data_IF_054652759016
#
_entry.id   IF_054652759016
#
_cell.length_a   1.000
_cell.length_b   1.000
_cell.length_c   1.000
_cell.angle_alpha   90.00
_cell.angle_beta   90.00
_cell.angle_gamma   90.00
#
_symmetry.space_group_name_H-M   'P 1'
#
loop_
_entity.id
_entity.type
_entity.pdbx_description
1 polymer ?
#
# COMPACT_ATOMS: atom_id res chain seq x y z
N UNK A 1 -23.07 5.00 0.64
CA UNK A 1 -22.71 4.47 1.88
C UNK A 1 -21.62 5.05 2.39
N UNK A 2 -21.59 5.68 3.19
CA UNK A 2 -20.09 5.37 3.85
C UNK A 2 -20.03 4.05 4.59
N UNK A 3 -18.69 3.64 4.51
CA UNK A 3 -17.82 2.17 4.91
C UNK A 3 -18.17 3.17 6.92
N UNK A 4 -18.31 2.44 7.91
CA UNK A 4 -18.94 2.46 8.85
C UNK A 4 -17.17 2.57 9.48
N UNK A 5 -17.49 4.16 9.59
CA UNK A 5 -15.90 4.81 10.68
C UNK A 5 -15.97 4.09 12.04
N UNK A 6 -14.95 4.00 12.40
CA UNK A 6 -14.97 3.36 13.83
C UNK A 6 -14.92 5.08 14.53
N UNK A 7 -15.59 5.04 15.53
CA UNK A 7 -16.32 6.81 15.99
C UNK A 7 -14.75 7.02 16.84
N UNK A 8 -13.86 5.79 17.40
CA UNK A 8 -12.55 6.53 17.48
C UNK A 8 -11.84 7.29 16.66
N UNK A 9 -11.81 7.60 15.34
CA UNK A 9 -11.40 7.92 14.26
C UNK A 9 -11.37 9.61 14.40
N UNK A 10 -12.45 10.11 15.33
CA UNK A 10 -12.55 11.20 15.45
C UNK A 10 -11.52 11.99 16.86
N UNK A 11 -10.76 10.75 17.51
CA UNK A 11 -10.00 11.74 18.96
C UNK A 11 -8.86 11.61 18.10
N UNK A 12 -8.49 11.33 16.73
CA UNK A 12 -7.06 11.21 16.18
C UNK A 12 -6.29 12.85 16.01
N UNK A 13 -5.69 13.17 16.19
CA UNK A 13 -4.46 14.79 16.04
C UNK A 13 -4.38 14.80 14.65
N UNK A 14 -5.35 15.18 13.85
CA UNK A 14 -5.81 15.59 12.50
C UNK A 14 -5.13 16.94 12.31
N UNK A 15 -4.90 17.92 13.78
CA UNK A 15 -4.79 19.11 13.18
C UNK A 15 -2.93 19.07 13.27
N UNK A 16 -2.46 17.78 13.27
CA UNK A 16 -0.77 17.85 13.22
C UNK A 16 -0.20 16.74 12.26
N UNK A 17 0.86 17.07 11.08
CA UNK A 17 1.40 16.88 9.97
C UNK A 17 1.65 15.37 10.32
N UNK A 18 0.88 14.40 9.58
CA UNK A 18 1.10 12.74 10.11
C UNK A 18 2.23 12.26 10.58
N UNK A 19 3.33 12.69 9.94
CA UNK A 19 4.86 12.38 10.30
C UNK A 19 5.17 12.59 11.90
N UNK A 20 4.55 13.73 12.58
CA UNK A 20 4.77 14.36 14.05
C UNK A 20 3.58 13.85 15.17
N UNK A 21 2.45 12.40 14.64
CA UNK A 21 1.67 11.39 15.37
C UNK A 21 2.44 10.99 16.51
N UNK A 22 1.91 11.55 18.06
CA UNK A 22 2.50 10.71 18.90
C UNK A 22 2.73 9.12 18.76
N UNK A 23 3.95 8.36 19.35
CA UNK A 23 4.18 7.21 18.97
C UNK A 23 2.90 6.12 20.12
N UNK A 24 2.31 6.57 20.80
CA UNK A 24 1.40 5.71 21.35
C UNK A 24 0.11 5.40 20.65
N UNK A 25 0.19 6.39 19.09
CA UNK A 25 -0.99 6.13 18.55
C UNK A 25 -0.47 4.81 17.39
N UNK A 26 0.84 4.79 17.09
CA UNK A 26 1.37 4.32 16.02
C UNK A 26 1.79 2.62 16.18
N UNK A 27 1.32 1.80 15.87
CA UNK A 27 1.89 0.30 15.56
C UNK A 27 2.94 0.55 15.09
N UNK A 28 3.55 -0.41 15.77
CA UNK A 28 5.38 -0.87 15.57
C UNK A 28 4.75 -1.93 14.29
N UNK A 29 4.76 -1.65 13.44
CA UNK A 29 4.65 -2.85 11.91
C UNK A 29 5.54 -2.83 10.88
N UNK A 30 6.02 -3.60 10.34
CA UNK A 30 7.33 -4.11 8.80
C UNK A 30 6.58 -2.54 8.25
N UNK A 31 7.36 -1.79 7.54
CA UNK A 31 7.11 -0.87 6.64
C UNK A 31 7.86 -0.80 5.47
N UNK A 32 7.28 -1.06 4.22
CA UNK A 32 7.90 -0.49 2.71
C UNK A 32 8.80 0.42 2.75
N UNK A 33 9.66 0.76 1.72
CA UNK A 33 9.81 2.01 1.25
C UNK A 33 8.47 2.97 0.27
N UNK A 34 8.45 4.24 1.09
CA UNK A 34 7.51 5.14 0.04
C UNK A 34 7.81 6.29 0.45
N UNK A 35 7.58 6.81 -0.97
CA UNK A 35 7.82 8.09 -1.12
C UNK A 35 6.82 9.64 -0.58
N UNK A 36 5.48 8.75 0.03
CA UNK A 36 4.80 9.29 1.31
C UNK A 36 5.09 9.31 2.75
N UNK A 37 4.86 10.14 3.18
CA UNK A 37 4.36 9.66 4.53
C UNK A 37 3.58 8.70 5.13
N UNK A 38 3.98 7.61 5.37
CA UNK A 38 3.27 6.50 5.80
C UNK A 38 2.75 6.53 7.71
N UNK A 39 2.10 5.83 8.21
CA UNK A 39 1.82 5.69 9.48
C UNK A 39 0.90 4.90 9.62
N UNK A 40 0.96 3.67 10.20
CA UNK A 40 0.25 2.57 11.06
C UNK A 40 -0.75 3.54 12.06
N UNK A 41 -2.05 3.24 12.36
CA UNK A 41 -2.57 3.75 13.39
C UNK A 41 -3.19 2.94 14.66
N UNK A 42 -3.62 2.52 15.57
CA UNK A 42 -4.09 2.23 16.09
C UNK A 42 -5.84 3.15 16.43
N UNK A 43 -6.46 2.69 15.99
CA UNK A 43 -8.40 2.85 16.14
C UNK A 43 -8.84 1.86 16.91
N UNK A 44 -9.16 2.09 18.24
CA UNK A 44 -9.71 1.08 18.63
C UNK A 44 -8.47 -0.30 18.77
N UNK A 45 -9.39 -1.38 18.83
CA UNK A 45 -8.88 -2.93 18.61
C UNK A 45 -8.57 -3.17 16.80
N UNK A 46 -8.30 -2.21 15.83
CA UNK A 46 -8.22 -2.30 14.72
C UNK A 46 -7.10 -1.14 14.01
N UNK A 47 -6.11 -2.14 13.11
CA UNK A 47 -4.99 -0.97 12.77
C UNK A 47 -5.55 -0.13 11.46
N UNK A 48 -5.28 1.00 11.05
CA UNK A 48 -5.12 1.57 10.18
C UNK A 48 -3.84 2.12 8.79
N UNK A 49 -4.09 1.69 7.85
CA UNK A 49 -2.55 2.44 6.77
C UNK A 49 -3.18 4.33 6.89
N UNK A 50 -2.37 4.94 6.86
CA UNK A 50 -2.55 6.25 7.21
C UNK A 50 -1.42 6.89 5.55
N UNK A 51 -1.94 7.43 4.52
CA UNK A 51 -0.84 7.91 4.02
C UNK A 51 -1.39 9.33 3.36
N UNK A 52 -0.34 10.55 3.66
CA UNK A 52 -0.32 12.34 3.73
C UNK A 52 -0.29 12.21 2.45
N UNK A 53 -0.67 13.05 1.77
CA UNK A 53 -0.64 13.24 0.20
C UNK A 53 -1.58 14.57 -0.42
N UNK A 54 -1.56 14.71 -1.09
CA UNK A 54 -2.11 15.94 -1.95
C UNK A 54 -3.91 15.57 -1.87
N UNK A 55 -4.42 16.48 -1.78
CA UNK A 55 -6.16 16.21 -1.80
C UNK A 55 -6.87 15.23 -3.27
N UNK A 56 -6.23 15.65 -4.38
CA UNK A 56 -6.38 15.72 -5.24
C UNK A 56 -6.04 14.26 -5.80
N UNK A 57 -5.05 13.91 -5.60
CA UNK A 57 -4.29 11.76 -5.34
C UNK A 57 -5.06 11.39 -4.68
N UNK A 58 -5.00 11.32 -3.00
CA UNK A 58 -5.86 10.71 -2.36
C UNK A 58 -7.79 10.47 -2.41
N UNK A 59 -7.94 11.58 -3.07
CA UNK A 59 -9.51 11.50 -3.86
C UNK A 59 -9.53 10.36 -4.83
N UNK A 60 -8.39 10.73 -5.98
CA UNK A 60 -8.74 9.88 -6.64
C UNK A 60 -7.97 8.26 -6.21
N UNK A 61 -7.32 8.18 -5.44
CA UNK A 61 -6.50 6.98 -5.16
C UNK A 61 -7.85 6.01 -4.66
N UNK A 62 -8.50 6.68 -3.43
CA UNK A 62 -9.80 6.50 -2.65
C UNK A 62 -10.36 5.08 -3.39
N UNK A 63 -10.95 6.59 -4.75
CA UNK A 63 -12.45 5.83 -5.58
C UNK A 63 -11.55 4.67 -6.78
N UNK A 64 -10.60 4.77 -7.00
CA UNK A 64 -9.62 3.60 -7.42
C UNK A 64 -9.66 2.28 -6.80
N UNK A 65 -9.38 2.30 -5.74
CA UNK A 65 -9.35 1.27 -4.48
C UNK A 65 -10.79 1.12 -4.08
N UNK A 66 -11.78 1.97 -3.94
CA UNK A 66 -13.05 1.38 -4.42
C UNK A 66 -13.49 0.70 -5.26
N UNK A 67 -13.27 1.30 -6.29
CA UNK A 67 -14.13 0.19 -7.85
C UNK A 67 -12.78 -0.89 -7.60
N UNK A 68 -12.01 -1.21 -7.41
CA UNK A 68 -11.08 -2.73 -7.58
C UNK A 68 -11.75 -3.25 -6.67
N UNK A 69 -12.47 -2.74 -5.30
CA UNK A 69 -12.88 -3.66 -4.07
C UNK A 69 -14.17 -4.05 -4.63
N UNK A 70 -14.88 -3.27 -5.53
CA UNK A 70 -15.91 -3.80 -6.24
C UNK A 70 -16.20 -5.02 -7.01
N UNK A 71 -14.86 -5.12 -7.46
CA UNK A 71 -14.61 -5.63 -8.34
C UNK A 71 -14.07 -7.07 -7.79
N UNK A 72 -13.97 -7.30 -6.52
CA UNK A 72 -13.65 -8.40 -6.03
C UNK A 72 -11.85 -8.47 -6.19
N UNK A 73 -11.35 -7.69 -6.72
CA UNK A 73 -9.91 -7.76 -6.41
C UNK A 73 -9.32 -7.51 -5.50
N UNK A 74 -7.80 -7.76 -5.65
CA UNK A 74 -6.85 -7.92 -3.84
C UNK A 74 -6.18 -7.09 -3.97
N UNK A 75 -6.78 -5.96 -3.53
CA UNK A 75 -6.57 -4.67 -2.72
C UNK A 75 -6.66 -4.45 -1.38
N UNK A 76 -5.97 -3.27 -0.43
CA UNK A 76 -6.28 -2.93 0.53
C UNK A 76 -7.31 -2.20 0.44
N UNK A 77 -8.25 -2.25 1.60
CA UNK A 77 -9.88 -2.08 1.52
C UNK A 77 -9.46 -0.10 1.58
N UNK A 78 -10.04 0.76 1.42
CA UNK A 78 -10.16 2.04 1.50
C UNK A 78 -11.38 2.25 1.91
N UNK A 79 -11.16 3.23 3.37
CA UNK A 79 -11.45 3.71 4.37
C UNK A 79 -11.91 5.29 4.32
N UNK A 80 -11.96 5.86 3.95
CA UNK A 80 -12.18 7.26 3.97
C UNK A 80 -10.75 8.21 3.23
N UNK A 81 -11.17 9.56 3.41
CA UNK A 81 -10.34 10.31 2.73
C UNK A 81 -10.44 11.61 4.10
N UNK A 82 -9.27 12.22 4.35
CA UNK A 82 -9.36 13.21 5.03
C UNK A 82 -8.91 14.02 5.06
N UNK A 83 -9.76 15.52 4.75
CA UNK A 83 -9.54 16.69 3.58
C UNK A 83 -9.52 17.98 4.50
N UNK A 84 -9.24 18.99 4.23
CA UNK A 84 -9.54 20.41 5.00
C UNK A 84 -8.95 20.27 6.37
N UNK A 85 -7.84 19.72 6.51
CA UNK A 85 -7.17 20.04 7.73
C UNK A 85 -6.17 21.24 7.81
N UNK A 86 -6.23 21.49 9.01
CA UNK A 86 -5.45 22.58 9.30
C UNK A 86 -4.59 22.45 10.76
N UNK A 87 -3.30 23.02 10.53
CA UNK A 87 -2.64 23.17 11.75
C UNK A 87 -3.10 23.97 13.13
N UNK A 88 -2.68 24.25 14.45
CA UNK A 88 -2.79 25.13 15.47
C UNK A 88 -2.93 26.89 14.97
N UNK A 89 -2.08 26.78 13.64
CA UNK A 89 -1.71 28.18 13.52
C UNK A 89 -2.76 28.57 11.98
N UNK A 90 -3.51 27.95 11.69
CA UNK A 90 -4.41 28.03 10.82
C UNK A 90 -4.21 27.69 9.26
N UNK A 91 -3.21 26.87 9.00
CA UNK A 91 -1.60 26.52 7.83
C UNK A 91 -2.40 25.25 7.36
N UNK A 92 -2.72 25.02 6.13
CA UNK A 92 -3.36 24.01 5.61
C UNK A 92 -2.54 22.76 5.90
N UNK A 93 -2.67 21.44 6.33
CA UNK A 93 -2.48 20.20 5.83
C UNK A 93 -3.06 19.42 4.49
N UNK A 94 -1.64 18.67 4.18
CA UNK A 94 -2.02 17.59 3.31
C UNK A 94 -3.44 17.14 3.45
N UNK A 95 -3.81 16.30 2.78
CA UNK A 95 -5.46 15.42 2.99
C UNK A 95 -4.33 13.84 3.36
N UNK A 96 -5.41 12.72 4.37
CA UNK A 96 -4.81 11.55 4.41
C UNK A 96 -6.05 10.58 3.71
N UNK A 97 -5.19 9.57 2.94
CA UNK A 97 -5.91 8.86 2.70
C UNK A 97 -5.88 7.43 3.90
N UNK A 98 -6.92 6.54 3.94
CA UNK A 98 -6.91 5.76 5.05
C UNK A 98 -6.99 4.78 4.66
N UNK A 99 -6.67 3.87 4.79
CA UNK A 99 -7.05 2.28 4.19
C UNK A 99 -6.69 1.52 5.45
N UNK A 100 -7.75 0.05 5.34
CA UNK A 100 -7.57 -1.11 6.60
C UNK A 100 -6.36 -1.39 6.40
N UNK A 101 -5.56 -1.80 7.32
CA UNK A 101 -4.50 -2.55 7.49
C UNK A 101 -4.63 -3.75 7.36
N UNK A 102 -4.11 -4.66 6.34
CA UNK A 102 -4.38 -6.22 5.86
C UNK A 102 -3.24 -6.91 6.80
N UNK A 103 -4.48 -7.66 7.74
CA UNK A 103 -3.78 -8.26 8.83
C UNK A 103 -3.06 -9.12 8.31
N UNK A 104 -2.04 -10.02 9.35
CA UNK A 104 -0.65 -11.23 8.44
C UNK A 104 -0.52 -10.77 7.58
N UNK A 105 -0.33 -9.69 6.33
CA UNK A 105 0.49 -9.46 5.35
C UNK A 105 1.85 -8.68 6.08
N UNK A 106 2.89 -8.65 5.17
CA UNK A 106 4.07 -8.26 5.10
C UNK A 106 4.60 -7.70 3.71
N UNK A 107 5.03 -6.70 3.80
CA UNK A 107 5.91 -5.95 2.13
C UNK A 107 7.40 -7.04 2.46
N UNK A 108 7.59 -7.23 0.74
CA UNK A 108 8.93 -7.89 0.45
C UNK A 108 9.60 -8.28 1.56
N UNK A 109 10.42 -6.92 2.02
CA UNK A 109 11.56 -6.71 2.27
C UNK A 109 11.41 -7.29 4.03
N UNK A 110 10.34 -7.22 4.85
CA UNK A 110 10.27 -7.99 5.71
C UNK A 110 10.15 -9.59 5.12
N UNK A 111 9.66 -10.16 4.25
CA UNK A 111 9.80 -11.70 4.33
C UNK A 111 11.18 -12.21 4.11
N UNK A 112 12.10 -11.11 3.20
CA UNK A 112 13.57 -11.40 2.86
C UNK A 112 14.17 -11.67 4.17
N UNK A 113 13.47 -9.79 5.34
CA UNK A 113 14.64 -10.57 6.53
C UNK A 113 14.58 -11.65 7.47
N UNK A 114 13.41 -11.87 7.06
CA UNK A 114 12.83 -13.26 8.45
C UNK A 114 13.54 -14.76 7.24
N UNK A 115 13.49 -14.64 6.51
CA UNK A 115 13.80 -16.52 5.92
C UNK A 115 14.17 -16.28 4.12
N UNK A 116 15.73 -16.11 4.07
CA UNK A 116 16.14 -16.23 2.63
C UNK A 116 16.30 -17.40 2.27
N UNK A 117 15.13 -18.69 1.71
CA UNK A 117 14.68 -19.59 1.33
C UNK A 117 15.23 -19.19 -0.29
N UNK A 118 16.13 -19.90 -1.22
CA UNK A 118 16.31 -19.25 -2.48
C UNK A 118 15.16 -19.42 -3.17
N UNK A 119 13.97 -20.13 -2.81
CA UNK A 119 12.60 -20.13 -3.23
C UNK A 119 11.89 -19.12 -3.17
N UNK A 120 11.89 -17.97 -2.11
CA UNK A 120 11.20 -17.11 -1.50
C UNK A 120 11.08 -15.76 -2.49
N UNK A 121 12.00 -15.77 -3.54
CA UNK A 121 11.78 -14.11 -4.57
C UNK A 121 11.15 -14.72 -5.60
N UNK A 122 11.14 -16.45 -6.46
CA UNK A 122 10.63 -16.92 -7.00
C UNK A 122 8.73 -16.68 -6.81
N UNK A 123 8.59 -17.41 -5.15
CA UNK A 123 7.45 -17.31 -4.98
C UNK A 123 6.48 -16.09 -5.02
N UNK A 124 7.28 -15.03 -4.27
CA UNK A 124 6.81 -13.92 -4.30
C UNK A 124 6.44 -12.87 -6.12
N UNK A 125 7.16 -13.28 -7.02
CA UNK A 125 6.91 -12.96 -8.08
C UNK A 125 6.03 -13.53 -9.05
N UNK A 126 5.30 -15.04 -8.44
CA UNK A 126 4.57 -15.99 -8.69
C UNK A 126 3.10 -15.24 -8.21
N UNK A 127 3.45 -14.91 -6.96
CA UNK A 127 2.27 -14.42 -6.63
C UNK A 127 2.15 -12.75 -6.91
N UNK A 128 2.99 -11.90 -7.52
CA UNK A 128 3.09 -10.67 -7.96
C UNK A 128 2.07 -10.86 -9.63
N UNK A 129 2.66 -11.92 -9.97
CA UNK A 129 2.22 -12.19 -11.55
C UNK A 129 0.56 -12.38 -11.89
N UNK A 130 0.33 -13.14 -10.53
CA UNK A 130 -0.81 -13.67 -10.64
C UNK A 130 -2.11 -12.53 -10.06
N UNK A 131 -1.47 -11.52 -9.30
CA UNK A 131 -2.03 -10.38 -9.11
C UNK A 131 -2.41 -9.70 -10.38
N UNK A 132 -1.17 -9.41 -10.96
CA UNK A 132 -1.34 -8.70 -12.28
C UNK A 132 -1.89 -9.26 -13.29
N UNK A 133 -2.04 -10.06 -13.52
CA UNK A 133 -3.31 -10.97 -14.40
C UNK A 133 -4.82 -10.52 -14.25
N UNK A 134 -5.14 -10.99 -12.41
CA UNK A 134 -6.46 -10.55 -12.56
C UNK A 134 -6.63 -8.77 -12.72
N UNK A 135 -5.59 -8.25 -12.38
CA UNK A 135 -5.37 -6.83 -12.18
C UNK A 135 -6.00 -6.35 -13.99
N UNK A 136 -5.30 -6.86 -14.92
CA UNK A 136 -5.00 -6.42 -16.11
C UNK A 136 -6.60 -7.19 -17.09
N UNK A 137 -7.36 -8.54 -16.40
CA UNK A 137 -8.10 -9.10 -17.21
C UNK A 137 -9.20 -8.15 -16.68
N UNK A 138 -9.55 -7.60 -15.36
CA UNK A 138 -10.56 -6.71 -14.94
C UNK A 138 -10.18 -5.27 -15.42
N UNK A 139 -9.44 -4.97 -16.53
CA UNK A 139 -8.93 -3.77 -16.87
C UNK A 139 -8.47 -2.69 -16.26
N UNK A 140 -7.66 -3.32 -15.57
CA UNK A 140 -7.28 -2.39 -14.25
C UNK A 140 -5.29 -1.94 -15.10
N UNK A 141 -5.25 -1.15 -15.70
CA UNK A 141 -3.68 -0.69 -15.92
C UNK A 141 -3.06 -0.13 -14.54
N UNK A 142 -1.92 -0.54 -14.17
CA UNK A 142 -1.43 -0.34 -12.51
C UNK A 142 -0.38 1.07 -12.81
N UNK A 143 0.62 0.81 -13.93
CA UNK A 143 1.26 2.30 -14.30
C UNK A 143 2.82 1.90 -13.05
N UNK A 144 2.54 1.34 -12.10
CA UNK A 144 3.74 1.36 -10.84
C UNK A 144 4.24 -0.04 -10.74
N UNK A 145 4.49 -0.84 -11.15
CA UNK A 145 4.03 -2.51 -10.96
C UNK A 145 5.31 -2.52 -10.17
N UNK A 146 5.52 -2.79 -8.83
CA UNK A 146 6.97 -3.05 -8.41
C UNK A 146 6.50 -4.26 -6.82
N UNK A 147 7.30 -4.86 -6.73
CA UNK A 147 7.18 -5.39 -4.88
C UNK A 147 6.71 -4.62 -3.83
N UNK A 148 7.56 -2.66 -3.69
CA UNK A 148 7.41 -2.28 -2.71
C UNK A 148 5.51 -1.78 -2.83
N UNK A 149 5.10 -1.82 -3.93
CA UNK A 149 3.66 -1.24 -3.99
C UNK A 149 2.57 -2.70 -3.59
N UNK A 150 3.09 -3.76 -3.16
CA UNK A 150 2.65 -5.00 -2.46
C UNK A 150 2.82 -5.59 -1.16
N UNK A 151 1.51 -5.82 -0.45
CA UNK A 151 1.89 -6.69 0.93
C UNK A 151 1.40 -8.17 -0.10
N UNK A 152 2.09 -8.74 0.88
CA UNK A 152 2.14 -10.48 0.76
C UNK A 152 1.58 -11.43 2.18
N UNK A 153 0.58 -11.78 1.72
CA UNK A 153 0.17 -12.74 2.61
C UNK A 153 0.88 -14.18 2.96
N UNK A 154 1.17 -15.02 3.40
CA UNK A 154 2.05 -16.43 3.61
C UNK A 154 0.82 -17.29 3.69
N UNK A 155 0.95 -17.77 2.46
CA UNK A 155 -0.39 -19.29 2.65
C UNK A 155 0.09 -20.33 2.53
N UNK A 156 0.33 -21.01 3.68
CA UNK A 156 1.43 -22.56 3.82
C UNK A 156 2.48 -22.38 2.94
N UNK A 157 2.39 -23.04 1.66
CA UNK A 157 3.96 -23.15 0.73
C UNK A 157 3.50 -21.90 -0.04
N UNK A 158 2.94 -21.35 -0.16
CA UNK A 158 2.61 -20.29 -1.13
C UNK A 158 2.48 -18.56 -0.84
N UNK A 159 2.15 -17.69 -1.44
CA UNK A 159 1.55 -16.29 -1.22
C UNK A 159 0.86 -15.60 -1.77
N UNK A 160 0.09 -14.94 -1.63
CA UNK A 160 -0.87 -13.85 -2.02
C UNK A 160 -0.65 -12.75 -2.14
N UNK A 161 -0.53 -11.64 -3.34
CA UNK A 161 -0.50 -10.17 -3.25
C UNK A 161 -1.75 -9.62 -3.11
N UNK A 162 -1.25 -8.54 -2.59
CA UNK A 162 -2.34 -7.63 -2.66
C UNK A 162 -1.77 -6.51 -3.11
N UNK A 163 -2.73 -5.21 -3.85
CA UNK A 163 -2.62 -4.20 -4.46
C UNK A 163 -1.92 -2.49 -3.03
N UNK A 164 -1.40 -2.30 -2.84
CA UNK A 164 -1.72 -1.14 -1.48
C UNK A 164 -1.34 0.11 -2.42
N UNK A 165 -0.86 0.40 -3.56
CA UNK A 165 -0.74 1.73 -4.04
C UNK A 165 -1.00 1.66 -5.90
N UNK A 166 -2.45 2.33 -5.47
CA UNK A 166 -3.09 2.38 -7.00
C UNK A 166 -2.71 3.62 -7.66
N UNK A 167 -2.06 4.55 -6.70
CA UNK A 167 -2.05 6.10 -7.22
C UNK A 167 -1.52 6.24 -9.03
N UNK A 168 -1.45 5.52 -9.82
CA UNK A 168 -0.98 5.68 -11.12
C UNK A 168 -1.70 4.98 -12.07
N UNK A 169 -2.78 4.41 -11.11
CA UNK A 169 -3.68 3.46 -12.48
C UNK A 169 -4.58 4.21 -12.73
N UNK A 170 -5.47 3.39 -13.59
CA UNK A 170 -6.51 3.49 -13.85
C UNK A 170 -7.09 2.24 -13.96
N UNK A 171 -8.76 2.44 -14.56
CA UNK A 171 -9.61 1.57 -14.70
C UNK A 171 -10.31 1.90 -16.09
N UNK A 172 -9.75 0.87 -17.15
CA UNK A 172 -10.24 0.80 -18.14
C UNK A 172 -11.68 -0.02 -19.11
N UNK A 173 -12.59 0.34 -19.83
CA UNK A 173 -13.28 -1.24 -20.10
C UNK A 173 -12.63 -2.27 -20.80
N UNK A 174 -11.92 -2.44 -21.06
CA UNK A 174 -10.35 -3.36 -21.59
C UNK A 174 -9.10 -2.63 -22.00
N UNK A 175 -7.81 -3.07 -21.75
CA UNK A 175 -6.57 -2.98 -21.99
C UNK A 175 -6.41 -3.13 -22.86
N UNK A 176 -5.58 -1.82 -23.79
CA UNK A 176 -4.80 -2.11 -24.97
C UNK A 176 -3.41 -3.03 -24.48
N UNK A 177 -2.94 -3.58 -25.66
CA UNK A 177 -2.15 -4.61 -25.39
C UNK A 177 -0.49 -3.87 -25.40
N UNK A 178 0.11 -2.49 -25.58
CA UNK A 178 0.90 -1.86 -24.98
C UNK A 178 0.48 -1.73 -23.79
N UNK A 179 -0.77 -1.12 -23.17
CA UNK A 179 -0.96 -0.78 -21.46
C UNK A 179 0.03 -1.91 -20.21
N UNK A 180 -0.52 -3.21 -20.80
CA UNK A 180 0.16 -4.29 -20.80
C UNK A 180 1.30 -5.11 -20.67
N UNK A 181 1.82 -4.34 -22.18
CA UNK A 181 3.32 -4.64 -22.13
C UNK A 181 4.04 -3.31 -21.69
N UNK A 182 3.21 -2.58 -20.79
CA UNK A 182 4.26 -1.68 -20.42
C UNK A 182 4.36 -1.86 -18.89
N UNK A 183 2.69 -2.35 -18.27
CA UNK A 183 3.23 -2.80 -16.89
C UNK A 183 4.03 -3.56 -16.53
N UNK A 184 4.28 -4.55 -17.81
CA UNK A 184 5.18 -5.57 -17.67
C UNK A 184 7.18 -5.56 -17.47
N UNK A 185 6.75 -4.48 -18.36
CA UNK A 185 8.36 -4.10 -18.77
C UNK A 185 8.55 -3.15 -17.47
N UNK A 186 7.75 -2.21 -16.77
CA UNK A 186 7.76 -1.99 -15.50
C UNK A 186 7.91 -3.02 -14.32
N UNK A 187 7.60 -3.78 -14.48
CA UNK A 187 7.23 -5.04 -13.20
C UNK A 187 9.06 -5.65 -13.36
N UNK A 188 9.24 -6.00 -14.73
CA UNK A 188 10.48 -6.50 -15.07
C UNK A 188 11.80 -5.54 -14.34
N UNK A 189 11.92 -4.29 -14.93
CA UNK A 189 12.83 -3.31 -14.27
C UNK A 189 12.71 -2.85 -12.86
N UNK A 190 11.64 -2.71 -11.86
CA UNK A 190 11.26 -2.01 -11.02
C UNK A 190 11.69 -3.72 -9.71
N UNK A 191 11.27 -4.80 -10.64
CA UNK A 191 11.71 -6.49 -9.56
C UNK A 191 13.29 -6.27 -9.36
N UNK A 192 13.72 -6.47 -10.45
CA UNK A 192 15.39 -6.24 -10.83
C UNK A 192 15.85 -5.44 -9.97
N UNK A 193 15.59 -3.98 -9.81
CA UNK A 193 16.39 -3.21 -9.00
C UNK A 193 15.95 -3.48 -7.60
N UNK A 194 14.95 -3.84 -7.04
CA UNK A 194 14.54 -4.02 -5.81
C UNK A 194 15.03 -5.15 -5.25
N UNK A 195 15.01 -6.40 -6.35
CA UNK A 195 16.19 -7.35 -5.52
C UNK A 195 17.52 -7.14 -5.50
N UNK A 196 18.41 -6.62 -6.23
CA UNK A 196 19.40 -5.91 -6.54
C UNK A 196 19.59 -5.01 -5.30
N UNK A 197 18.96 -3.94 -4.92
CA UNK A 197 18.96 -3.48 -3.49
C UNK A 197 19.20 -4.04 -2.30
N UNK A 198 18.02 -5.40 -2.20
CA UNK A 198 18.37 -6.10 -1.26
C UNK A 198 19.39 -7.00 -1.64
N UNK A 199 19.97 -7.45 -2.11
CA UNK A 199 20.93 -8.08 -2.23
C UNK A 199 22.09 -7.55 -1.97
N UNK A 200 22.42 -6.04 -2.13
CA UNK A 200 23.53 -5.13 -1.78
C UNK A 200 23.37 -5.03 0.01
N UNK A 201 22.22 -5.47 0.13
CA UNK A 201 22.77 -5.23 1.91
C UNK A 201 21.56 -3.71 1.73
N UNK A 202 21.32 -2.91 0.81
CA UNK A 202 20.42 -1.72 1.42
C UNK A 202 19.50 -2.10 2.13
N UNK A 203 19.45 -2.69 3.27
CA UNK A 203 18.17 -2.85 4.56
C UNK A 203 18.41 -1.94 5.00
N UNK A 204 17.59 -0.46 4.92
CA UNK A 204 17.09 0.98 5.93
C UNK A 204 15.88 1.43 5.90
N UNK A 205 15.17 1.73 6.72
CA UNK A 205 15.63 1.15 8.32
C UNK A 205 14.79 -0.15 8.75
N UNK A 206 15.42 -0.22 9.70
CA UNK A 206 14.67 -1.13 11.00
C UNK A 206 14.09 -0.58 11.62
N UNK A 207 13.30 0.04 11.74
CA UNK A 207 12.31 0.93 13.19
C UNK A 207 11.45 -0.18 14.31
N UNK A 208 12.23 -1.45 13.55
CA UNK A 208 11.74 -2.46 15.01
C UNK A 208 12.55 -2.55 15.89
N UNK A 209 12.33 -1.19 16.81
CA UNK A 209 13.00 -1.65 18.56
C UNK A 209 12.16 -2.97 18.90
N UNK A 210 13.09 -3.63 19.23
CA UNK A 210 12.93 -5.63 19.80
C UNK A 210 12.08 -5.20 20.81
#
# INVERSE_FOLDING_TARGET
TAASSNPKMFTLPWHKPLATWPEDLLANLPRGISRHVVRFVHVGDEVYAMKEITRQVAEREYEILRRLQKLELPTVIPIAVVTGRHDRNGEPLEAILVTRHLKFSLPYRALFARNLQPDTAERLIDALAVLLVRLHLAGFYWGDVSLSNVLFLRDADAFSAFLVDAETGDLQVQLTDGQREYDIDLARTNIIGELMDLASGRLLPSDVDE
#
